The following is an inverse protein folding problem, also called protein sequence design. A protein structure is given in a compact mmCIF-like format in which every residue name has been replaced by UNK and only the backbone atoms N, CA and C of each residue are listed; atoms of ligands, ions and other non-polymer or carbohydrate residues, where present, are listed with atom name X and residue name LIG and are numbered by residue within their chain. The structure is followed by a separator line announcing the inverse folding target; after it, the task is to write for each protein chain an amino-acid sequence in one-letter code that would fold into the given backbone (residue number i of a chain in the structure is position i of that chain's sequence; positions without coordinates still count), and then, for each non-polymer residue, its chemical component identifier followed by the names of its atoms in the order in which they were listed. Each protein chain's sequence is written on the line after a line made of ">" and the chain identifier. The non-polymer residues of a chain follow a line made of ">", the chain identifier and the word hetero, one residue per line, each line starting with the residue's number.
data_IF_172895860515
#
_entry.id   IF_172895860515
#
_cell.length_a   1.000
_cell.length_b   1.000
_cell.length_c   1.000
_cell.angle_alpha   90.00
_cell.angle_beta   90.00
_cell.angle_gamma   90.00
#
_symmetry.space_group_name_H-M   'P 1'
#
loop_
_entity.id
_entity.type
_entity.pdbx_description
1 polymer ?
#
# COMPACT_ATOMS: atom_id res chain seq x y z
N UNK A 1 -13.17 3.48 6.15
CA UNK A 1 -12.18 2.46 4.68
C UNK A 1 -10.79 2.16 5.77
N UNK A 2 -10.22 0.85 5.43
CA UNK A 2 -9.11 0.43 5.83
C UNK A 2 -7.77 1.71 5.47
N UNK A 3 -7.06 2.34 5.96
CA UNK A 3 -5.50 2.81 5.00
C UNK A 3 -5.02 1.90 5.04
N UNK A 4 -4.66 1.22 3.99
CA UNK A 4 -3.37 0.13 3.73
C UNK A 4 -1.96 0.29 3.85
N UNK A 5 -1.22 1.43 3.70
CA UNK A 5 -0.06 1.98 3.97
C UNK A 5 0.29 2.48 5.22
N UNK A 6 0.78 2.27 6.30
CA UNK A 6 1.11 3.77 7.54
C UNK A 6 2.16 2.90 8.10
N UNK A 7 3.39 4.21 8.76
CA UNK A 7 4.10 4.02 9.65
C UNK A 7 4.02 4.29 11.13
N UNK A 8 3.26 3.40 11.53
CA UNK A 8 2.24 3.80 12.60
C UNK A 8 2.85 3.67 14.21
N UNK A 9 3.45 2.34 14.20
CA UNK A 9 4.13 1.59 15.19
C UNK A 9 5.10 2.63 16.20
N UNK A 10 5.05 2.84 17.08
CA UNK A 10 5.83 3.92 18.04
C UNK A 10 7.18 3.33 18.26
N UNK A 11 8.38 4.31 17.93
CA UNK A 11 10.08 3.98 17.41
C UNK A 11 10.10 2.48 17.09
N UNK A 12 9.77 2.54 15.77
CA UNK A 12 9.98 1.12 15.36
C UNK A 12 10.65 1.80 13.84
N UNK A 13 10.65 2.44 13.12
CA UNK A 13 11.39 2.97 11.83
C UNK A 13 10.98 4.66 11.58
N UNK A 14 11.31 5.19 10.68
CA UNK A 14 11.27 6.52 10.62
C UNK A 14 9.58 6.96 10.25
N UNK A 15 8.77 6.15 10.73
CA UNK A 15 7.36 7.05 11.12
C UNK A 15 6.97 7.33 12.40
N UNK A 16 6.10 7.16 13.49
CA UNK A 16 5.89 7.53 14.81
C UNK A 16 7.10 7.64 15.93
N UNK A 17 7.73 8.91 16.14
CA UNK A 17 8.80 8.41 16.76
C UNK A 17 8.55 8.36 18.13
N UNK A 18 7.36 8.20 18.62
CA UNK A 18 6.75 7.21 20.61
C UNK A 18 5.37 6.91 20.23
N UNK A 19 5.06 6.44 21.11
CA UNK A 19 3.75 6.30 21.15
C UNK A 19 2.82 7.10 21.24
N UNK A 20 2.99 8.55 21.89
CA UNK A 20 2.25 9.83 21.78
C UNK A 20 1.92 10.28 20.55
N UNK A 21 2.98 10.08 19.33
CA UNK A 21 2.63 10.36 17.90
C UNK A 21 2.16 9.56 17.50
N UNK A 22 1.99 8.45 17.61
CA UNK A 22 1.20 6.84 17.15
C UNK A 22 -0.10 7.29 17.54
N UNK A 23 -0.72 7.36 18.74
CA UNK A 23 -1.99 7.89 19.26
C UNK A 23 -2.34 9.10 18.69
N UNK A 24 -1.65 10.11 18.00
CA UNK A 24 -2.28 11.64 17.78
C UNK A 24 -2.35 10.99 16.31
N UNK A 25 -1.94 10.17 15.55
CA UNK A 25 -2.05 9.82 14.21
C UNK A 25 -3.20 9.00 14.21
N UNK A 26 -3.59 8.14 14.74
CA UNK A 26 -4.41 7.48 14.98
C UNK A 26 -5.97 8.70 15.09
N UNK A 27 -5.64 9.45 16.10
CA UNK A 27 -6.89 10.21 16.11
C UNK A 27 -6.75 11.58 15.06
N UNK A 28 -6.03 11.68 14.28
CA UNK A 28 -6.49 12.41 12.88
C UNK A 28 -6.76 11.74 11.59
N UNK A 29 -6.33 9.92 11.74
CA UNK A 29 -6.86 9.40 10.65
C UNK A 29 -8.24 9.07 10.70
N UNK A 30 -8.86 8.76 12.55
CA UNK A 30 -10.18 8.47 12.81
C UNK A 30 -10.76 9.97 12.53
N UNK A 31 -10.43 11.24 12.37
CA UNK A 31 -11.03 12.18 11.62
C UNK A 31 -10.71 12.72 10.22
N UNK A 32 -10.06 11.52 9.43
CA UNK A 32 -10.09 12.19 7.88
C UNK A 32 -10.98 10.45 8.09
N UNK A 33 -11.74 9.75 8.32
CA UNK A 33 -12.53 8.98 8.64
C UNK A 33 -12.11 7.54 8.16
N UNK A 34 -10.86 6.90 8.69
CA UNK A 34 -10.39 5.85 8.42
C UNK A 34 -10.97 4.93 9.89
N UNK A 35 -11.31 3.67 9.47
CA UNK A 35 -11.69 2.67 10.31
C UNK A 35 -11.17 1.70 10.36
N UNK A 36 -9.58 1.42 9.99
CA UNK A 36 -8.86 0.78 10.06
C UNK A 36 -7.22 1.19 9.64
N UNK A 37 -6.19 0.00 9.81
CA UNK A 37 -5.01 0.96 9.49
C UNK A 37 -3.97 -0.39 9.51
N UNK A 38 -3.55 -0.89 8.10
CA UNK A 38 -2.39 -1.68 7.72
C UNK A 38 -1.14 -0.87 8.50
N UNK A 39 -0.14 -1.58 9.69
CA UNK A 39 1.04 -0.82 9.81
C UNK A 39 2.20 -1.53 9.05
N UNK A 40 2.73 -0.46 8.41
CA UNK A 40 3.50 -1.28 6.90
C UNK A 40 4.91 -0.58 7.28
N UNK A 41 6.00 -0.42 9.05
CA UNK A 41 7.07 -0.18 8.81
C UNK A 41 7.99 -0.98 8.00
N UNK A 42 9.04 -0.12 8.00
CA UNK A 42 9.97 -0.38 6.91
C UNK A 42 11.02 -1.89 7.53
N UNK A 43 11.03 -3.20 6.45
CA UNK A 43 11.45 -4.28 6.46
C UNK A 43 12.87 -4.17 5.56
N UNK A 44 13.79 -4.34 5.97
CA UNK A 44 15.11 -4.05 4.87
C UNK A 44 15.98 -5.02 5.08
N UNK A 45 16.11 -6.29 4.58
CA UNK A 45 16.73 -7.61 4.74
C UNK A 45 18.31 -7.48 3.49
N UNK A 46 18.24 -6.58 3.28
CA UNK A 46 19.37 -6.01 2.89
C UNK A 46 20.99 -5.63 3.83
N UNK A 47 20.51 -4.78 4.78
CA UNK A 47 21.22 -4.56 5.71
C UNK A 47 21.65 -5.74 6.76
N UNK A 48 20.76 -7.11 6.58
CA UNK A 48 21.19 -7.82 7.20
C UNK A 48 20.29 -8.53 8.58
N UNK A 49 18.61 -7.39 8.28
CA UNK A 49 17.95 -7.68 9.33
C UNK A 49 17.00 -8.70 8.98
N UNK A 50 17.35 -9.65 9.96
CA UNK A 50 16.15 -11.36 10.27
C UNK A 50 14.52 -10.59 10.26
N UNK A 51 13.97 -11.25 8.66
CA UNK A 51 12.97 -10.88 8.53
C UNK A 51 11.66 -11.55 10.21
N UNK A 52 12.30 -12.93 10.71
CA UNK A 52 11.70 -13.34 11.79
C UNK A 52 11.77 -12.31 13.10
N UNK A 53 13.41 -11.68 13.78
CA UNK A 53 13.10 -10.74 13.84
C UNK A 53 12.72 -9.17 14.24
N UNK A 54 12.48 -9.08 12.79
CA UNK A 54 11.37 -8.17 12.51
C UNK A 54 10.33 -8.20 12.55
N UNK A 55 9.63 -9.64 12.47
CA UNK A 55 8.29 -9.41 12.95
C UNK A 55 8.17 -9.73 14.75
N UNK A 56 8.73 -10.40 15.41
CA UNK A 56 8.63 -10.23 16.71
C UNK A 56 8.43 -8.93 17.10
N UNK A 57 9.63 -8.39 16.71
CA UNK A 57 9.18 -6.48 17.26
C UNK A 57 8.06 -5.98 16.80
N UNK A 58 7.60 -5.68 15.63
CA UNK A 58 6.41 -5.57 14.94
C UNK A 58 5.66 -5.82 16.06
N UNK A 59 5.27 -6.86 15.97
CA UNK A 59 4.20 -7.73 16.87
C UNK A 59 4.25 -6.93 18.52
N UNK A 60 5.46 -6.94 19.07
CA UNK A 60 5.78 -6.46 20.13
C UNK A 60 4.78 -4.90 20.20
N UNK A 61 5.78 -4.43 18.86
CA UNK A 61 5.08 -2.79 19.23
C UNK A 61 3.49 -2.44 18.67
N UNK A 62 2.91 -3.25 17.49
CA UNK A 62 1.83 -3.18 17.58
C UNK A 62 0.89 -4.00 19.11
N UNK A 63 1.35 -4.91 19.73
CA UNK A 63 0.76 -4.64 21.02
C UNK A 63 0.13 -4.01 21.95
N UNK A 64 1.92 -3.12 22.18
CA UNK A 64 2.15 -1.70 22.64
C UNK A 64 0.83 -0.98 22.52
N UNK A 65 1.07 -0.94 21.32
CA UNK A 65 0.03 0.39 20.37
C UNK A 65 -1.79 -0.16 20.61
N UNK A 66 -1.81 -1.36 20.56
CA UNK A 66 -3.21 -1.82 20.96
C UNK A 66 -3.99 -1.68 22.33
N UNK A 67 -2.87 -1.90 22.92
CA UNK A 67 -3.16 -2.04 24.78
C UNK A 67 -3.17 -0.33 24.70
N UNK A 68 -2.49 0.50 24.39
CA UNK A 68 -2.72 1.95 24.61
C UNK A 68 -4.51 2.53 23.93
N UNK A 69 -4.67 1.86 22.88
CA UNK A 69 -5.88 2.56 22.19
C UNK A 69 -7.10 1.34 21.54
N UNK A 70 -8.09 1.26 21.41
CA UNK A 70 -9.27 0.04 21.11
C UNK A 70 -10.05 0.92 20.00
N UNK A 71 -9.92 2.24 19.39
CA UNK A 71 -10.75 2.85 18.81
C UNK A 71 -10.61 2.63 17.84
N UNK A 72 -9.90 2.22 16.98
CA UNK A 72 -9.19 1.70 15.28
C UNK A 72 -8.14 0.86 15.37
N UNK A 73 -8.77 -0.52 14.99
CA UNK A 73 -7.60 -1.70 14.72
C UNK A 73 -7.39 -1.49 14.06
N UNK A 74 -5.49 -1.62 14.03
CA UNK A 74 -4.29 -1.77 13.75
C UNK A 74 -3.61 -3.12 13.45
N UNK A 75 -3.66 -3.59 12.12
CA UNK A 75 -3.05 -4.51 11.25
C UNK A 75 -2.15 -5.00 11.13
N UNK A 76 -0.96 -6.27 11.24
CA UNK A 76 0.10 -6.04 11.00
C UNK A 76 0.38 -6.36 9.48
N UNK A 77 1.83 -5.67 8.81
CA UNK A 77 2.36 -5.65 8.35
C UNK A 77 3.39 -5.09 7.61
N UNK A 78 4.05 -5.55 6.61
CA UNK A 78 5.03 -4.82 6.72
C UNK A 78 5.40 -4.09 4.92
N UNK A 79 6.32 -3.18 5.11
CA UNK A 79 6.96 -2.41 3.74
C UNK A 79 7.95 -3.34 3.83
N UNK A 80 7.82 -4.58 2.91
CA UNK A 80 9.05 -5.21 2.08
C UNK A 80 10.42 -5.01 1.06
N UNK A 81 11.49 -4.78 1.70
CA UNK A 81 12.52 -3.73 0.60
C UNK A 81 12.86 -4.84 -0.04
N UNK A 82 12.79 -4.70 -1.58
CA UNK A 82 13.33 -5.23 -2.37
C UNK A 82 14.39 -5.04 -3.09
N UNK A 83 15.29 -4.29 -2.51
CA UNK A 83 17.17 -4.54 -2.83
C UNK A 83 18.03 -5.73 -2.64
N UNK A 84 16.95 -7.08 -2.16
CA UNK A 84 17.30 -7.83 -2.43
C UNK A 84 16.90 -9.12 -2.71
N UNK A 85 16.87 -10.48 -3.21
CA UNK A 85 15.58 -11.10 -3.63
C UNK A 85 14.91 -11.77 -2.04
N UNK A 86 13.72 -11.39 -1.61
CA UNK A 86 13.31 -11.85 -1.04
C UNK A 86 12.20 -12.95 -1.10
N UNK A 87 12.21 -13.39 -2.40
CA UNK A 87 11.64 -14.21 -2.48
C UNK A 87 12.45 -15.69 -2.00
N UNK A 88 13.43 -15.83 -1.63
CA UNK A 88 14.63 -17.31 -1.11
C UNK A 88 13.98 -16.84 -0.01
N UNK A 89 13.91 -16.11 0.95
CA UNK A 89 14.04 -16.63 2.41
C UNK A 89 12.33 -17.34 2.74
N UNK A 90 12.87 -18.31 3.83
CA UNK A 90 11.96 -18.92 4.45
C UNK A 90 10.98 -18.55 5.34
N UNK A 91 11.28 -16.88 5.93
CA UNK A 91 10.53 -16.31 6.79
C UNK A 91 9.70 -15.59 6.33
N UNK A 92 10.13 -15.24 5.28
CA UNK A 92 9.26 -14.01 4.00
C UNK A 92 7.80 -14.23 4.51
N UNK A 93 6.68 -15.37 4.54
CA UNK A 93 5.52 -15.70 5.42
C UNK A 93 5.58 -14.36 6.52
N UNK A 94 6.50 -13.97 7.43
CA UNK A 94 6.37 -13.44 8.53
C UNK A 94 6.06 -11.50 8.06
N UNK A 95 6.35 -11.49 7.02
CA UNK A 95 6.18 -10.31 6.72
C UNK A 95 4.90 -9.71 6.08
N UNK A 96 3.99 -11.06 5.98
CA UNK A 96 2.25 -10.59 5.14
C UNK A 96 1.97 -10.15 6.03
N UNK A 97 0.55 -9.45 5.43
CA UNK A 97 -0.77 -8.67 6.16
C UNK A 97 -1.24 -9.61 7.13
N UNK A 98 -1.51 -9.32 7.95
CA UNK A 98 -2.38 -9.91 9.14
C UNK A 98 -2.65 -11.55 9.01
N UNK A 99 -1.48 -12.52 8.96
CA UNK A 99 -1.08 -13.66 8.77
C UNK A 99 -1.52 -14.16 7.44
N UNK A 100 -1.85 -13.12 6.42
CA UNK A 100 -2.56 -13.55 4.85
C UNK A 100 -1.61 -14.48 4.29
N UNK A 101 -2.21 -14.56 2.81
CA UNK A 101 -0.49 -14.05 1.43
C UNK A 101 -0.54 -13.20 0.61
N UNK A 102 -0.92 -11.73 1.29
CA UNK A 102 -0.65 -10.61 1.49
C UNK A 102 0.84 -10.07 1.60
N UNK A 103 1.61 -9.76 0.86
CA UNK A 103 2.66 -9.07 1.05
C UNK A 103 2.87 -8.08 0.58
N UNK A 104 3.43 -6.93 1.42
CA UNK A 104 3.46 -5.40 0.55
C UNK A 104 4.69 -5.21 -0.04
N UNK A 105 5.53 -5.01 -0.63
CA UNK A 105 6.82 -4.68 -1.23
C UNK A 105 6.78 -3.34 -2.14
N UNK A 106 8.16 -2.98 -1.42
CA UNK A 106 8.95 -1.29 -2.40
C UNK A 106 10.04 -1.87 -2.80
N UNK A 107 9.61 -1.30 -4.40
CA UNK A 107 10.78 -1.40 -5.43
C UNK A 107 11.73 -0.76 -5.05
N UNK A 108 12.98 -0.90 -5.46
CA UNK A 108 14.15 0.11 -5.22
C UNK A 108 13.85 1.61 -5.82
N UNK A 109 13.87 2.81 -5.00
CA UNK A 109 14.20 4.38 -5.91
C UNK A 109 15.03 4.59 -7.31
N UNK A 110 16.28 3.70 -7.11
CA UNK A 110 17.01 3.81 -8.23
C UNK A 110 16.59 2.88 -9.21
N UNK A 111 17.29 2.72 -10.23
CA UNK A 111 17.30 1.52 -11.34
C UNK A 111 16.77 0.59 -11.36
N UNK A 112 15.52 0.28 -11.82
CA UNK A 112 15.28 -1.27 -11.60
C UNK A 112 15.73 -2.35 -12.55
N UNK A 113 16.19 -3.63 -12.22
CA UNK A 113 16.85 -4.61 -12.92
C UNK A 113 15.97 -5.97 -13.35
N UNK A 114 16.11 -6.84 -14.77
CA UNK A 114 15.48 -7.57 -14.79
C UNK A 114 14.83 -8.53 -13.29
N UNK A 115 15.56 -9.14 -12.19
CA UNK A 115 15.95 -9.73 -11.33
C UNK A 115 15.14 -9.47 -10.23
N UNK A 116 14.46 -7.61 -10.19
CA UNK A 116 13.51 -7.59 -9.00
C UNK A 116 12.07 -8.39 -9.84
N UNK A 117 12.00 -7.67 -11.19
CA UNK A 117 10.83 -8.55 -12.06
C UNK A 117 10.85 -10.15 -11.58
N UNK A 118 11.58 -10.46 -11.83
CA UNK A 118 11.60 -12.14 -11.44
C UNK A 118 11.29 -12.56 -10.60
N UNK A 119 12.36 -11.65 -9.13
CA UNK A 119 11.98 -11.87 -7.65
C UNK A 119 10.01 -11.98 -6.80
N UNK A 120 9.67 -11.02 -7.83
CA UNK A 120 8.14 -10.29 -7.69
C UNK A 120 7.68 -11.70 -8.07
N UNK A 121 8.09 -12.02 -9.31
CA UNK A 121 6.75 -13.20 -10.39
C UNK A 121 6.91 -14.39 -9.56
N UNK A 122 8.54 -14.77 -8.76
CA UNK A 122 8.89 -15.74 -7.72
C UNK A 122 8.00 -15.95 -6.59
N UNK A 123 8.34 -15.03 -6.05
CA UNK A 123 6.73 -14.65 -4.89
C UNK A 123 5.32 -15.38 -5.41
N UNK A 124 4.83 -14.78 -6.71
CA UNK A 124 3.68 -15.18 -6.86
C UNK A 124 3.36 -16.99 -7.21
N UNK A 125 4.57 -16.97 -7.46
CA UNK A 125 4.41 -18.77 -8.12
C UNK A 125 4.45 -19.41 -6.00
N UNK A 126 4.96 -18.92 -5.44
CA UNK A 126 5.37 -19.54 -4.02
C UNK A 126 4.14 -19.25 -3.38
N UNK A 127 2.86 -19.10 -3.38
CA UNK A 127 1.71 -18.50 -3.31
C UNK A 127 1.45 -17.14 -2.77
N UNK A 128 2.50 -16.21 -2.54
CA UNK A 128 1.90 -15.07 -2.11
C UNK A 128 1.40 -14.18 -3.16
N UNK A 129 0.99 -12.58 -2.28
CA UNK A 129 0.09 -12.00 -3.42
C UNK A 129 0.63 -10.80 -3.02
N UNK A 130 1.71 -10.32 -3.89
CA UNK A 130 2.47 -9.49 -3.74
C UNK A 130 1.49 -7.54 -4.35
N UNK A 131 1.70 -6.84 -3.31
CA UNK A 131 1.88 -5.54 -3.25
C UNK A 131 2.52 -4.53 -3.43
N UNK A 132 2.79 -4.04 -4.77
CA UNK A 132 3.69 -3.25 -4.86
C UNK A 132 2.76 -1.87 -4.09
N UNK A 133 3.75 -1.40 -3.20
CA UNK A 133 3.98 -0.31 -2.62
C UNK A 133 3.96 1.17 -3.99
N UNK A 134 3.24 1.86 -3.17
CA UNK A 134 3.14 3.72 -4.14
C UNK A 134 3.70 3.58 -5.33
N UNK A 135 3.07 2.89 -5.98
CA UNK A 135 3.66 2.08 -7.41
C UNK A 135 3.29 3.91 -8.42
N UNK A 136 2.41 4.73 -7.84
CA UNK A 136 2.20 5.82 -8.25
C UNK A 136 3.98 7.11 -8.15
N UNK A 137 4.89 6.48 -7.36
CA UNK A 137 5.85 6.62 -7.42
C UNK A 137 6.96 6.63 -8.46
N UNK A 138 6.96 5.59 -8.97
CA UNK A 138 7.77 4.50 -10.08
C UNK A 138 7.42 5.31 -11.54
N UNK A 139 6.39 6.50 -11.88
CA UNK A 139 6.36 6.91 -13.12
C UNK A 139 7.32 7.21 -13.97
N UNK A 140 8.73 7.37 -13.72
CA UNK A 140 10.03 7.92 -14.20
C UNK A 140 11.04 6.72 -14.50
N UNK A 141 10.32 5.28 -14.04
CA UNK A 141 11.18 4.28 -14.18
C UNK A 141 11.18 3.45 -15.59
N UNK A 142 11.79 2.61 -16.05
CA UNK A 142 12.31 2.10 -17.19
C UNK A 142 11.02 1.57 -17.16
N UNK A 143 10.43 2.16 -18.44
CA UNK A 143 8.93 1.71 -19.04
C UNK A 143 8.32 0.07 -19.67
N UNK A 144 9.90 -0.52 -19.56
CA UNK A 144 9.71 -2.47 -20.43
C UNK A 144 10.03 -2.94 -19.07
N UNK A 145 10.61 -2.48 -17.71
CA UNK A 145 10.20 -3.14 -16.58
C UNK A 145 9.19 -2.73 -15.76
N UNK A 146 8.32 -1.61 -15.67
CA UNK A 146 7.23 -1.28 -15.56
C UNK A 146 6.23 -2.59 -16.46
N UNK A 147 6.29 -2.35 -17.64
CA UNK A 147 4.98 -3.22 -18.09
C UNK A 147 5.32 -4.69 -18.16
N UNK A 148 7.13 -5.05 -17.58
CA UNK A 148 7.31 -6.57 -17.28
C UNK A 148 6.42 -6.60 -15.82
N UNK A 149 6.60 -5.54 -15.01
CA UNK A 149 5.77 -5.63 -13.49
C UNK A 149 4.24 -6.10 -14.07
N UNK A 150 3.94 -4.91 -14.85
CA UNK A 150 2.46 -5.12 -15.05
C UNK A 150 1.67 -6.45 -15.54
N UNK A 151 1.90 -6.93 -16.20
CA UNK A 151 2.07 -8.31 -16.97
C UNK A 151 1.95 -9.29 -16.05
N UNK A 152 2.44 -9.55 -14.65
CA UNK A 152 2.50 -10.12 -13.81
C UNK A 152 0.75 -9.85 -12.51
N UNK A 153 0.35 -11.24 -12.30
CA UNK A 153 -0.85 -11.41 -11.20
C UNK A 153 -0.49 -10.57 -9.58
N UNK A 154 -0.10 -9.36 -9.76
CA UNK A 154 0.34 -8.77 -8.68
C UNK A 154 -0.76 -6.99 -8.50
N UNK A 155 -0.69 -7.07 -7.39
CA UNK A 155 -1.70 -5.55 -6.44
C UNK A 155 -0.72 -4.49 -6.64
N UNK A 156 -1.23 -3.18 -6.98
CA UNK A 156 -0.58 -2.11 -7.16
C UNK A 156 -1.41 -0.86 -5.97
N UNK A 157 -0.70 -0.45 -4.82
CA UNK A 157 -1.21 0.65 -4.23
C UNK A 157 -0.84 1.82 -4.17
N UNK A 158 -1.82 2.69 -4.22
CA UNK A 158 -1.43 3.95 -4.65
C UNK A 158 -1.34 4.93 -3.47
N UNK A 159 -0.39 6.03 -2.99
CA UNK A 159 -0.50 7.13 -2.35
C UNK A 159 -1.38 8.32 -2.62
N UNK A 160 -2.28 8.63 -1.34
CA UNK A 160 -2.95 9.66 -1.11
C UNK A 160 -2.47 11.03 -1.80
N UNK A 161 -1.38 11.19 -1.34
CA UNK A 161 -0.68 12.19 -2.76
C UNK A 161 -0.59 11.95 -4.21
N UNK A 162 -0.72 10.91 -4.67
CA UNK A 162 -0.78 10.86 -6.14
C UNK A 162 -1.95 11.28 -6.68
N UNK A 163 -2.98 11.45 -6.58
CA UNK A 163 -4.17 11.86 -6.86
C UNK A 163 -4.13 13.45 -7.12
N UNK A 164 -3.29 14.11 -6.05
CA UNK A 164 -3.20 15.98 -6.02
C UNK A 164 -1.76 16.38 -6.62
N UNK A 165 -0.93 15.18 -7.02
CA UNK A 165 -0.03 15.73 -7.14
C UNK A 165 0.18 15.81 -9.23
N UNK A 166 0.75 17.12 -8.84
CA UNK A 166 0.63 17.04 -10.66
C UNK A 166 1.58 16.35 -11.12
N UNK A 167 2.89 15.94 -11.21
CA UNK A 167 3.80 15.09 -11.81
C UNK A 167 3.19 13.72 -11.82
N UNK A 168 2.41 13.28 -10.94
CA UNK A 168 1.87 11.69 -10.65
C UNK A 168 0.32 11.49 -11.28
N UNK A 169 -0.17 12.80 -10.98
CA UNK A 169 -1.76 12.80 -11.42
C UNK A 169 -1.96 11.62 -12.45
N UNK A 170 -1.19 12.06 -14.01
CA UNK A 170 -1.45 11.56 -14.96
C UNK A 170 -1.65 10.34 -15.15
N UNK A 171 -0.65 9.52 -14.62
CA UNK A 171 0.04 8.29 -14.09
C UNK A 171 -0.69 7.48 -13.66
N UNK A 172 -1.24 8.19 -12.03
CA UNK A 172 -2.32 7.87 -11.17
C UNK A 172 -3.82 7.13 -12.39
N UNK A 173 -4.02 8.35 -12.84
CA UNK A 173 -5.24 8.12 -13.53
C UNK A 173 -5.21 7.10 -15.27
N UNK A 174 -3.55 7.01 -15.19
CA UNK A 174 -3.44 5.89 -16.42
C UNK A 174 -3.62 3.92 -15.88
N UNK A 175 -3.01 4.26 -14.37
CA UNK A 175 -3.35 3.28 -13.70
C UNK A 175 -4.49 3.04 -13.32
N UNK A 176 -5.35 3.59 -13.00
CA UNK A 176 -7.19 3.60 -12.55
C UNK A 176 -7.72 2.85 -14.38
N UNK A 177 -7.55 3.69 -15.15
CA UNK A 177 -7.66 3.59 -16.70
C UNK A 177 -7.67 2.10 -17.10
N UNK A 178 -6.27 1.40 -16.61
CA UNK A 178 -5.98 0.27 -16.65
C UNK A 178 -5.99 -0.83 -15.62
N UNK A 179 -7.07 -0.52 -14.79
CA UNK A 179 -7.16 -1.17 -13.39
C UNK A 179 -5.91 -1.80 -12.93
N UNK A 180 -4.87 -1.27 -13.09
CA UNK A 180 -3.88 -1.90 -11.86
C UNK A 180 -3.77 -0.36 -10.85
N UNK A 181 -4.72 -0.14 -10.09
CA UNK A 181 -4.94 0.83 -8.84
C UNK A 181 -5.70 -0.36 -8.04
N UNK A 182 -5.07 -1.04 -7.01
CA UNK A 182 -5.91 -1.73 -6.39
C UNK A 182 -6.23 -1.31 -4.93
N UNK A 183 -5.60 -0.83 -4.19
CA UNK A 183 -4.88 -0.05 -2.87
C UNK A 183 -5.21 1.34 -2.84
N UNK A 184 -5.49 1.59 -1.37
CA UNK A 184 -5.18 3.48 -1.14
C UNK A 184 -4.33 3.48 0.18
N UNK A 185 -3.47 4.30 -0.40
CA UNK A 185 -2.82 4.04 1.31
C UNK A 185 -2.33 5.73 1.79
N UNK A 186 -2.01 6.19 3.02
CA UNK A 186 -1.70 7.51 3.50
C UNK A 186 0.36 7.73 2.99
N UNK A 187 0.72 6.27 3.50
CA UNK A 187 2.21 6.85 3.52
C UNK A 187 2.07 7.64 5.06
N UNK A 188 1.58 7.81 5.90
CA UNK A 188 1.56 8.38 6.93
C UNK A 188 2.70 8.06 7.42
N UNK A 189 3.46 9.30 8.20
CA UNK A 189 4.54 9.22 9.10
C UNK A 189 4.78 9.73 10.06
N UNK A 190 4.13 11.03 9.82
CA UNK A 190 4.18 11.87 11.67
C UNK A 190 2.99 12.29 11.26
N UNK A 191 2.34 13.59 12.11
CA UNK A 191 1.36 14.79 12.00
C UNK A 191 1.25 16.11 11.44
N UNK A 192 2.01 15.79 11.01
CA UNK A 192 2.80 17.51 10.11
C UNK A 192 2.88 17.25 8.55
N UNK A 193 4.10 17.23 8.06
CA UNK A 193 4.36 16.51 7.22
C UNK A 193 3.99 15.80 6.08
N UNK A 194 3.78 14.64 6.59
CA UNK A 194 3.38 13.41 6.27
C UNK A 194 2.52 12.60 6.58
N UNK A 195 0.88 13.41 7.28
CA UNK A 195 0.53 13.33 8.20
C UNK A 195 -0.95 12.59 7.44
N UNK A 196 -1.86 12.01 7.80
CA UNK A 196 -3.32 11.31 6.98
C UNK A 196 -3.63 12.53 5.99
N UNK A 197 -3.80 12.02 5.00
CA UNK A 197 -4.28 12.67 3.88
C UNK A 197 -5.62 11.40 3.57
N UNK A 198 -6.11 10.71 3.36
CA UNK A 198 -7.07 9.89 3.15
C UNK A 198 -8.54 10.60 2.27
N UNK A 199 -8.83 11.49 3.31
CA UNK A 199 -10.12 12.16 3.04
C UNK A 199 -10.08 12.92 2.26
N UNK A 200 -8.87 13.25 1.31
CA UNK A 200 -8.78 14.35 0.66
C UNK A 200 -8.52 13.36 -0.93
N UNK A 201 -7.75 12.17 -0.71
CA UNK A 201 -7.48 11.41 -2.03
C UNK A 201 -9.42 10.96 -2.03
N UNK A 202 -9.69 10.71 -1.13
CA UNK A 202 -11.46 10.12 -1.43
C UNK A 202 -12.32 11.03 -2.11
N UNK A 203 -12.13 12.51 -1.54
CA UNK A 203 -12.59 13.27 -2.28
C UNK A 203 -12.77 13.37 -3.58
N UNK A 204 -11.26 13.21 -4.14
CA UNK A 204 -10.83 13.64 -5.20
C UNK A 204 -11.14 12.57 -6.23
N UNK A 205 -10.87 11.15 -5.89
CA UNK A 205 -11.81 9.76 -6.49
C UNK A 205 -13.31 9.58 -6.60
N UNK A 206 -14.13 9.98 -5.56
CA UNK A 206 -15.46 10.24 -6.07
C UNK A 206 -15.56 11.08 -7.21
N UNK A 207 -15.10 12.38 -6.87
CA UNK A 207 -15.09 13.71 -7.99
C UNK A 207 -14.92 13.11 -9.15
N UNK A 208 -13.69 12.44 -9.70
CA UNK A 208 -13.05 12.50 -11.08
C UNK A 208 -13.33 10.70 -11.60
N UNK A 209 -13.52 10.06 -10.70
CA UNK A 209 -14.01 8.84 -10.93
C UNK A 209 -15.24 7.89 -10.60
N UNK A 210 -16.03 8.42 -9.66
CA UNK A 210 -17.34 7.68 -9.15
C UNK A 210 -16.96 7.24 -7.74
N UNK A 211 -18.22 7.09 -7.10
CA UNK A 211 -18.50 6.29 -5.73
C UNK A 211 -18.10 4.72 -5.81
N UNK A 212 -18.03 4.32 -7.28
CA UNK A 212 -18.02 2.99 -7.47
C UNK A 212 -16.41 2.68 -7.64
N UNK A 213 -15.85 3.78 -7.97
CA UNK A 213 -14.34 3.49 -7.60
C UNK A 213 -13.79 3.87 -6.34
N UNK A 214 -14.33 4.39 -5.81
CA UNK A 214 -14.02 4.14 -4.00
C UNK A 214 -14.62 2.79 -3.20
N UNK A 215 -16.01 2.57 -3.44
CA UNK A 215 -16.40 1.27 -3.09
C UNK A 215 -15.42 0.03 -3.40
N UNK A 216 -14.73 0.05 -4.97
CA UNK A 216 -13.71 -0.99 -4.77
C UNK A 216 -12.44 -1.07 -4.05
N UNK A 217 -12.38 0.41 -3.73
CA UNK A 217 -10.73 0.51 -2.96
C UNK A 217 -11.07 0.48 -1.41
N UNK A 218 -11.99 0.36 -1.17
CA UNK A 218 -12.74 0.24 0.41
C UNK A 218 -12.92 -1.51 0.62
N UNK A 219 -13.65 -2.37 -0.62
CA UNK A 219 -13.67 -3.63 -0.80
C UNK A 219 -12.28 -4.45 -0.58
N UNK A 220 -11.52 -3.90 -1.57
CA UNK A 220 -10.23 -4.77 -1.55
C UNK A 220 -9.72 -4.62 -0.42
N UNK A 221 -9.17 -3.14 0.51
CA UNK A 221 -9.01 -3.33 1.32
C UNK A 221 -9.34 -4.19 2.67
N UNK A 222 -10.56 -4.48 3.02
CA UNK A 222 -11.51 -5.36 3.48
C UNK A 222 -10.72 -6.57 3.17
N UNK A 223 -10.85 -7.15 2.20
CA UNK A 223 -10.41 -8.22 1.85
C UNK A 223 -9.12 -9.10 1.97
N UNK A 224 -8.01 -7.60 1.92
CA UNK A 224 -6.56 -8.43 2.50
C UNK A 224 -6.27 -8.41 3.62
N UNK A 225 -7.22 -7.82 4.54
CA UNK A 225 -6.96 -7.91 5.92
C UNK A 225 -7.58 -9.12 6.08
N UNK A 226 -8.54 -9.86 5.67
CA UNK A 226 -9.38 -11.13 6.17
C UNK A 226 -8.56 -11.96 5.36
N UNK A 227 -8.08 -11.83 4.30
CA UNK A 227 -7.50 -12.95 3.47
C UNK A 227 -7.94 -13.38 2.32
N UNK A 228 -9.28 -12.46 2.02
CA UNK A 228 -10.14 -13.27 1.02
C UNK A 228 -9.37 -13.01 -0.66
N UNK A 229 -9.70 -13.34 -1.69
CA UNK A 229 -9.29 -13.49 -3.24
C UNK A 229 -9.91 -11.78 -3.42
N UNK A 230 -8.87 -11.06 -4.01
CA UNK A 230 -9.19 -10.18 -5.28
C UNK A 230 -9.18 -10.85 -6.18
N UNK A 231 -11.11 -10.82 -7.19
CA UNK A 231 -10.91 -11.48 -8.74
C UNK A 231 -11.08 -10.29 -9.28
N UNK A 232 -10.55 -11.06 -10.89
CA UNK A 232 -10.85 -10.15 -11.55
C UNK A 232 -12.20 -9.27 -12.05
N UNK A 233 -13.24 -10.12 -11.35
CA UNK A 233 -14.42 -9.87 -11.65
C UNK A 233 -14.81 -8.51 -10.83
N UNK A 234 -14.00 -8.46 -9.54
CA UNK A 234 -13.58 -6.75 -8.64
C UNK A 234 -13.78 -6.18 -9.65
N UNK A 235 -13.04 -5.79 -10.56
CA UNK A 235 -12.43 -4.95 -11.23
C UNK A 235 -13.21 -4.11 -11.84
N UNK A 236 -13.87 -3.10 -11.46
CA UNK A 236 -15.24 -2.26 -11.76
C UNK A 236 -14.68 -2.08 -13.30
N UNK A 237 -15.46 -2.25 -13.85
CA UNK A 237 -15.72 -1.41 -15.29
C UNK A 237 -15.71 -0.44 -15.29
N UNK A 238 -15.04 0.86 -15.18
CA UNK A 238 -15.97 2.42 -15.28
C UNK A 238 -16.12 2.67 -16.21
N UNK A 239 -17.76 3.23 -16.36
CA UNK A 239 -18.09 3.55 -17.20
C UNK A 239 -17.09 4.68 -17.93
N UNK A 240 -17.20 3.91 -19.77
CA UNK A 240 -16.25 4.70 -20.34
C UNK A 240 -16.80 5.73 -20.89
N UNK A 241 -17.97 6.09 -20.94
CA UNK A 241 -18.82 7.63 -21.50
C UNK A 241 -18.34 8.19 -20.09
N UNK A 242 -18.37 8.69 -19.13
CA UNK A 242 -18.21 9.07 -17.99
C UNK A 242 -16.83 9.80 -17.67
N UNK A 243 -15.90 8.98 -18.07
CA UNK A 243 -14.68 9.13 -18.05
C UNK A 243 -14.26 9.62 -19.40
N UNK A 244 -14.69 9.41 -20.77
CA UNK A 244 -14.22 10.25 -21.70
C UNK A 244 -14.91 11.22 -21.99
N UNK A 245 -15.87 11.47 -21.60
CA UNK A 245 -16.79 12.90 -21.92
C UNK A 245 -15.81 14.12 -20.91
N UNK A 246 -15.43 13.67 -19.67
CA UNK A 246 -14.41 14.24 -19.28
C UNK A 246 -13.03 14.90 -19.57
N UNK A 247 -12.82 13.70 -20.73
CA UNK A 247 -11.45 14.59 -21.04
C UNK A 247 -11.32 14.98 -22.27
N UNK A 248 -12.68 15.12 -23.09
CA UNK A 248 -13.54 15.80 -24.16
C UNK A 248 -13.67 17.22 -23.90
N UNK A 249 -13.84 17.68 -22.46
CA UNK A 249 -14.30 18.55 -21.95
C UNK A 249 -13.14 19.66 -21.35
N UNK A 250 -12.21 19.10 -21.38
CA UNK A 250 -10.60 20.07 -21.21
C UNK A 250 -9.69 20.01 -22.59
#
# INVERSE_FOLDING_TARGET
>A
MIDCHAHILPAFDDGAKDMEMSLKMLELSKADGISGIISTSHCYPQTGENISEFARRRDERLSELKAAQNEIPVYSGCELNMLTDVSEYEETRKACINNTNYIMIEMPWDAWKEWHIEAVYKLTIRGYVPIIAHIDRYVMHDKKLLNSLFELNVLYQINAEGFSDSFRKKFVRELIASKRAHLLGSDMHNTSSRAPNLAKARAEIIKNYGKDCMDYFVSNAEKIVKGDEISESDFISFNKKSFMDNLRKR
#
